data_IF_588987964640
#
_entry.id   IF_588987964640
#
_cell.length_a   1.000
_cell.length_b   1.000
_cell.length_c   1.000
_cell.angle_alpha   90.00
_cell.angle_beta   90.00
_cell.angle_gamma   90.00
#
_symmetry.space_group_name_H-M   'P 1'
#
loop_
_entity.id
_entity.type
_entity.pdbx_description
1 polymer ?
#
# COMPACT_ATOMS: atom_id res chain seq x y z
N UNK A 1 -3.30 13.26 18.61
CA UNK A 1 -2.75 13.62 16.63
C UNK A 1 -2.16 14.92 16.52
N UNK A 2 -0.86 14.91 16.42
CA UNK A 2 -0.78 16.90 16.33
C UNK A 2 -0.68 17.16 14.63
N UNK A 3 -0.78 18.16 14.58
CA UNK A 3 -0.69 18.46 13.06
C UNK A 3 0.66 17.74 12.13
N UNK A 4 1.88 17.96 12.52
CA UNK A 4 2.81 17.20 12.19
C UNK A 4 2.83 15.90 11.86
N UNK A 5 2.11 14.93 12.87
CA UNK A 5 1.76 13.59 12.68
C UNK A 5 0.30 13.27 11.85
N UNK A 6 -0.59 14.28 11.58
CA UNK A 6 -1.07 14.37 10.66
C UNK A 6 -0.83 14.03 9.11
N UNK A 7 0.19 15.20 8.90
CA UNK A 7 0.64 15.59 7.39
C UNK A 7 1.91 14.31 7.52
N UNK A 8 2.36 13.29 8.57
CA UNK A 8 3.41 12.65 8.01
C UNK A 8 2.34 11.37 7.93
N UNK A 9 0.75 11.02 8.28
CA UNK A 9 0.38 10.02 7.68
C UNK A 9 -0.18 10.22 6.81
N UNK A 10 -0.64 11.13 5.91
CA UNK A 10 -1.44 11.47 4.62
C UNK A 10 -0.31 11.65 3.80
N UNK A 11 1.38 11.50 4.38
CA UNK A 11 2.59 11.54 3.01
C UNK A 11 2.88 10.04 3.31
N UNK A 12 2.53 9.15 3.91
CA UNK A 12 2.81 8.06 4.37
C UNK A 12 1.54 7.02 3.38
N UNK A 13 0.12 7.20 3.68
CA UNK A 13 -0.67 7.06 2.89
C UNK A 13 -0.42 6.99 1.33
N UNK A 14 -0.12 8.12 0.68
CA UNK A 14 0.01 8.75 -0.53
C UNK A 14 1.14 8.13 -0.51
N UNK A 15 2.33 7.49 -0.23
CA UNK A 15 3.76 6.55 -0.46
C UNK A 15 2.85 4.92 -0.94
N UNK A 16 1.96 4.50 -0.24
CA UNK A 16 0.97 3.28 -0.25
C UNK A 16 0.46 3.21 -1.71
N UNK A 17 -0.05 4.53 -2.26
CA UNK A 17 -0.93 4.61 -3.32
C UNK A 17 0.11 4.41 -4.56
N UNK A 18 0.76 5.36 -4.56
CA UNK A 18 2.56 5.24 -5.38
C UNK A 18 2.66 3.91 -5.53
N UNK A 19 3.04 3.13 -4.58
CA UNK A 19 4.04 1.93 -4.16
C UNK A 19 2.99 0.58 -5.27
N UNK A 20 1.49 1.30 -4.91
CA UNK A 20 0.50 -0.04 -5.47
C UNK A 20 0.44 0.24 -7.15
N UNK A 21 0.18 1.44 -7.41
CA UNK A 21 -0.37 1.98 -8.92
C UNK A 21 1.24 1.63 -9.95
N UNK A 22 2.16 1.91 -8.99
CA UNK A 22 3.29 2.36 -10.39
C UNK A 22 4.68 0.94 -9.96
N UNK A 23 3.93 0.26 -9.88
CA UNK A 23 4.89 -1.03 -9.61
C UNK A 23 6.63 -0.64 -8.93
N UNK A 24 6.28 0.47 -8.02
CA UNK A 24 7.29 1.31 -7.76
C UNK A 24 8.31 0.93 -6.90
N UNK A 25 9.63 1.59 -7.53
CA UNK A 25 10.86 1.07 -6.36
C UNK A 25 10.36 2.01 -5.19
N UNK A 26 10.67 1.56 -3.87
CA UNK A 26 10.66 2.13 -2.34
C UNK A 26 11.14 3.32 -2.06
N UNK A 27 12.46 3.11 -3.25
CA UNK A 27 13.85 3.88 -2.79
C UNK A 27 13.05 5.33 -3.40
N UNK A 28 12.78 5.41 -4.73
CA UNK A 28 11.98 6.44 -5.34
C UNK A 28 10.56 7.18 -5.10
N UNK A 29 9.97 6.32 -4.04
CA UNK A 29 8.55 6.80 -3.47
C UNK A 29 9.04 7.51 -2.61
N UNK A 30 10.71 7.19 -1.36
CA UNK A 30 10.71 8.04 -0.27
C UNK A 30 11.27 9.01 -0.60
N UNK A 31 11.78 9.18 -1.56
CA UNK A 31 12.74 10.47 -2.12
C UNK A 31 11.41 11.41 -2.68
N UNK A 32 10.60 11.26 -3.31
CA UNK A 32 9.49 11.35 -4.14
C UNK A 32 8.75 12.29 -3.11
N UNK A 33 8.42 11.64 -1.70
CA UNK A 33 7.76 11.91 -0.90
C UNK A 33 8.18 12.57 0.39
N UNK A 34 9.78 13.08 -0.20
CA UNK A 34 10.41 14.18 0.75
C UNK A 34 11.28 13.30 1.87
N UNK A 35 11.44 12.11 1.56
CA UNK A 35 12.31 11.36 2.98
C UNK A 35 13.66 11.08 2.22
N UNK A 36 14.69 12.27 3.38
CA UNK A 36 16.16 11.90 2.70
C UNK A 36 17.02 10.72 2.91
N UNK A 37 15.90 9.78 3.26
CA UNK A 37 16.70 7.90 3.22
C UNK A 37 15.52 7.22 3.19
N UNK A 38 15.99 6.10 2.58
CA UNK A 38 15.15 5.02 2.16
C UNK A 38 14.61 4.40 3.28
N UNK A 39 16.41 4.55 3.90
CA UNK A 39 15.41 3.41 5.16
C UNK A 39 14.83 3.63 6.34
N UNK A 40 15.16 4.93 6.45
CA UNK A 40 14.21 5.72 7.07
C UNK A 40 12.61 5.87 7.04
N UNK A 41 12.55 5.93 5.76
CA UNK A 41 10.69 5.50 4.74
C UNK A 41 10.37 4.16 5.35
N UNK A 42 11.65 3.36 5.18
CA UNK A 42 11.12 1.81 5.26
C UNK A 42 10.43 1.82 6.74
N UNK A 43 11.79 2.22 8.13
CA UNK A 43 10.85 1.88 9.03
C UNK A 43 9.58 2.47 9.81
N UNK A 44 9.46 3.95 9.22
CA UNK A 44 8.41 4.67 9.43
C UNK A 44 7.20 3.94 8.67
N UNK A 45 6.93 3.50 7.81
CA UNK A 45 5.92 2.97 6.46
C UNK A 45 5.40 1.45 7.36
N UNK A 46 6.73 0.63 7.79
CA UNK A 46 6.28 -0.60 8.63
C UNK A 46 5.85 -0.59 10.19
N UNK A 47 6.15 1.01 11.01
CA UNK A 47 5.51 1.27 11.96
C UNK A 47 3.82 1.87 11.99
N UNK A 48 3.27 2.29 10.58
CA UNK A 48 2.52 3.02 9.83
C UNK A 48 1.61 1.37 9.78
N UNK A 49 2.05 0.42 8.87
CA UNK A 49 1.34 -0.13 7.84
C UNK A 49 1.30 -1.94 8.73
N UNK A 50 2.41 -2.20 9.79
CA UNK A 50 2.79 -3.27 9.79
C UNK A 50 4.06 -4.11 9.07
N UNK A 51 4.03 -3.64 7.92
CA UNK A 51 4.38 -4.59 7.00
C UNK A 51 5.83 -3.19 6.40
N UNK A 52 7.20 -3.62 5.93
CA UNK A 52 7.77 -2.96 5.00
C UNK A 52 7.01 -2.80 3.51
N UNK A 53 7.27 -1.72 3.08
CA UNK A 53 6.64 -1.11 1.34
C UNK A 53 6.60 -2.39 0.63
N UNK A 54 7.85 -3.00 -0.01
CA UNK A 54 7.63 -4.09 -0.63
C UNK A 54 6.98 -5.40 -0.37
N UNK A 55 6.91 -5.83 1.12
CA UNK A 55 5.82 -6.31 1.50
C UNK A 55 4.73 -6.46 1.43
N UNK A 56 4.15 -5.49 2.62
CA UNK A 56 2.76 -4.62 1.92
C UNK A 56 2.27 -4.67 0.63
N UNK A 57 2.71 -4.27 -0.18
CA UNK A 57 2.10 -4.39 -1.59
C UNK A 57 2.14 -5.42 -2.40
N UNK A 58 3.03 -6.64 -2.20
CA UNK A 58 3.12 -7.54 -2.64
C UNK A 58 1.96 -8.85 -2.04
N UNK A 59 1.58 -8.28 -0.26
CA UNK A 59 0.00 -9.01 0.20
C UNK A 59 -1.09 -8.30 -0.34
N UNK A 60 -1.00 -6.80 -0.45
CA UNK A 60 -2.19 -6.25 -1.21
C UNK A 60 -2.63 -6.81 -2.63
N UNK A 61 -1.30 -7.21 -3.44
CA UNK A 61 -1.61 -7.00 -4.72
C UNK A 61 -2.18 -8.87 -4.70
N UNK A 62 -1.64 -9.33 -3.68
CA UNK A 62 -2.44 -10.74 -3.98
C UNK A 62 -4.08 -11.11 -3.13
N UNK A 63 -4.29 -9.85 -2.13
CA UNK A 63 -5.11 -9.65 -1.37
C UNK A 63 -6.30 -9.64 -2.67
N UNK A 64 -6.19 -8.65 -3.61
CA UNK A 64 -6.73 -7.97 -4.76
C UNK A 64 -7.24 -9.24 -5.63
N UNK A 65 -5.98 -9.82 -6.30
CA UNK A 65 -6.47 -10.95 -6.76
C UNK A 65 -7.06 -12.17 -6.32
N UNK A 66 -7.00 -12.51 -5.17
CA UNK A 66 -7.94 -13.11 -4.17
C UNK A 66 -9.52 -12.60 -4.26
N UNK A 67 -9.51 -11.52 -4.21
CA UNK A 67 -10.74 -10.70 -4.84
C UNK A 67 -11.78 -10.73 -5.36
N UNK A 68 -10.48 -10.36 -6.64
CA UNK A 68 -11.20 -10.49 -8.33
C UNK A 68 -11.86 -12.06 -8.97
N UNK A 69 -10.51 -13.07 -7.81
CA UNK A 69 -10.97 -14.72 -8.86
C UNK A 69 -11.91 -15.22 -7.80
N UNK A 70 -12.78 -14.21 -6.76
CA UNK A 70 -13.60 -14.93 -5.17
C UNK A 70 -15.44 -14.05 -6.23
N UNK A 71 -14.68 -12.71 -6.99
CA UNK A 71 -15.88 -12.01 -7.55
C UNK A 71 -16.50 -12.89 -8.71
N UNK A 72 -15.67 -13.25 -9.66
CA UNK A 72 -15.87 -13.86 -10.80
C UNK A 72 -16.82 -15.92 -10.39
N UNK A 73 -16.37 -15.87 -9.36
CA UNK A 73 -17.05 -17.29 -8.89
C UNK A 73 -18.62 -16.78 -8.13
N UNK A 74 -18.79 -15.75 -7.07
CA UNK A 74 -19.96 -15.39 -6.63
C UNK A 74 -20.93 -15.00 -7.64
N UNK A 75 -20.27 -14.88 -9.03
CA UNK A 75 -21.51 -14.21 -10.36
C UNK A 75 -21.55 -15.40 -10.57
N UNK A 76 -21.51 -16.41 -10.61
CA UNK A 76 -22.14 -18.11 -11.42
C UNK A 76 -23.20 -18.30 -10.56
N UNK A 77 -23.05 -18.26 -9.27
CA UNK A 77 -24.63 -18.56 -8.36
C UNK A 77 -25.61 -18.00 -7.80
N UNK A 78 -25.86 -16.65 -8.78
CA UNK A 78 -27.34 -16.31 -8.70
C UNK A 78 -28.12 -16.23 -10.31
N UNK A 79 -27.29 -17.39 -11.05
CA UNK A 79 -27.89 -17.98 -12.16
C UNK A 79 -29.13 -18.59 -11.98
N UNK A 80 -29.64 -19.23 -10.71
CA UNK A 80 -30.31 -19.93 -10.56
C UNK A 80 -31.74 -19.66 -9.56
N UNK A 81 -31.91 -18.43 -9.75
CA UNK A 81 -33.02 -18.27 -9.47
C UNK A 81 -34.26 -17.39 -10.59
#
# INVERSE_FOLDING_TARGET
MSPLQFQKHLRLQEARSLLLMESGDATEVAYRIGYESASQFSREYSRMFGFPPKADIKRLKETFEQLEGNLDKNLIWTSNL
#
